data_IF_427290285018
#
_entry.id   IF_427290285018
#
_cell.length_a   1.000
_cell.length_b   1.000
_cell.length_c   1.000
_cell.angle_alpha   90.00
_cell.angle_beta   90.00
_cell.angle_gamma   90.00
#
_symmetry.space_group_name_H-M   'P 1'
#
loop_
_entity.id
_entity.type
_entity.pdbx_description
1 polymer ?
#
# COMPACT_ATOMS: atom_id res chain seq x y z
N UNK A 1 11.71 2.31 9.46
CA UNK A 1 10.65 1.74 9.84
C UNK A 1 10.53 0.41 10.19
N UNK A 2 9.93 -0.51 10.83
CA UNK A 2 9.87 -2.07 11.27
C UNK A 2 9.45 -2.46 10.12
N UNK A 3 9.69 -3.54 9.56
CA UNK A 3 9.25 -4.02 8.55
C UNK A 3 8.22 -5.58 9.28
N UNK A 4 9.72 -6.23 9.52
CA UNK A 4 8.87 -7.34 10.21
C UNK A 4 9.47 -7.70 11.47
N UNK A 5 8.38 -8.13 12.73
CA UNK A 5 8.40 -8.90 14.02
C UNK A 5 8.42 -10.29 13.80
N UNK A 6 9.34 -10.99 14.49
CA UNK A 6 9.39 -12.48 14.43
C UNK A 6 9.36 -12.47 16.34
N UNK A 7 8.33 -13.38 17.06
CA UNK A 7 8.46 -13.83 17.93
C UNK A 7 9.26 -15.34 18.24
N UNK A 8 10.16 -15.65 18.72
CA UNK A 8 10.92 -16.55 18.42
C UNK A 8 10.59 -17.70 19.68
N UNK A 9 11.21 -18.66 19.80
CA UNK A 9 11.14 -19.54 20.82
C UNK A 9 12.11 -19.51 21.96
N UNK A 10 12.50 -19.55 23.03
CA UNK A 10 13.68 -19.42 24.04
C UNK A 10 14.47 -20.22 23.40
N UNK A 11 16.05 -19.73 23.22
CA UNK A 11 17.22 -20.44 22.78
C UNK A 11 17.59 -20.08 21.59
N UNK A 12 16.84 -20.33 21.00
CA UNK A 12 16.91 -20.33 19.21
C UNK A 12 17.53 -19.02 17.96
N UNK A 13 17.67 -18.05 19.34
CA UNK A 13 18.33 -16.29 18.81
C UNK A 13 20.08 -17.58 18.45
N UNK A 14 20.28 -16.53 17.46
CA UNK A 14 22.05 -16.94 17.51
C UNK A 14 22.95 -16.15 18.62
N UNK A 15 24.00 -16.41 19.35
CA UNK A 15 24.20 -15.68 20.64
C UNK A 15 25.74 -16.14 20.78
N UNK A 16 26.67 -15.63 20.69
CA UNK A 16 27.83 -15.19 21.41
C UNK A 16 28.04 -16.29 23.10
N UNK A 17 29.34 -17.03 22.91
CA UNK A 17 29.35 -17.92 24.56
C UNK A 17 29.03 -16.51 25.51
N UNK A 18 29.07 -15.19 25.13
CA UNK A 18 28.98 -13.89 26.54
C UNK A 18 27.24 -13.58 26.26
N UNK A 19 26.21 -14.58 25.12
CA UNK A 19 25.52 -14.04 24.90
C UNK A 19 24.94 -12.81 24.39
N UNK A 20 25.87 -12.64 23.40
CA UNK A 20 25.75 -10.91 22.50
C UNK A 20 25.04 -11.58 21.74
N UNK A 21 24.05 -10.89 20.95
CA UNK A 21 23.45 -11.38 19.63
C UNK A 21 24.40 -11.38 18.50
N UNK A 22 24.83 -12.59 17.81
CA UNK A 22 25.00 -12.34 16.80
C UNK A 22 23.96 -12.24 15.05
N UNK A 23 24.08 -10.21 15.01
CA UNK A 23 23.18 -10.08 14.48
C UNK A 23 23.94 -10.32 12.82
N UNK A 24 24.69 -10.77 12.30
CA UNK A 24 25.06 -11.19 10.63
C UNK A 24 24.36 -12.71 10.54
N UNK A 25 24.52 -13.78 11.49
CA UNK A 25 24.39 -15.15 11.57
C UNK A 25 22.38 -15.06 11.65
N UNK A 26 22.01 -14.26 12.80
CA UNK A 26 20.35 -13.62 12.86
C UNK A 26 19.69 -13.33 11.38
N UNK A 27 20.65 -12.13 10.82
CA UNK A 27 20.09 -11.57 9.35
C UNK A 27 20.30 -12.78 8.01
N UNK A 28 21.07 -13.79 8.43
CA UNK A 28 21.42 -14.84 7.49
C UNK A 28 20.15 -15.94 7.42
N UNK A 29 19.96 -16.15 8.75
CA UNK A 29 18.87 -17.25 9.08
C UNK A 29 17.45 -16.93 8.60
N UNK A 30 17.20 -15.21 9.00
CA UNK A 30 15.95 -14.32 8.91
C UNK A 30 15.69 -15.12 7.61
N UNK A 31 16.95 -14.03 6.74
CA UNK A 31 16.59 -14.25 4.75
C UNK A 31 16.81 -15.23 4.50
N UNK A 32 16.81 -16.48 5.30
CA UNK A 32 17.20 -17.88 4.62
C UNK A 32 15.07 -18.58 5.09
N UNK A 33 14.66 -17.73 5.88
CA UNK A 33 13.46 -18.50 6.44
C UNK A 33 13.51 -19.78 7.54
N UNK A 34 14.87 -19.80 8.24
CA UNK A 34 15.69 -20.58 8.81
C UNK A 34 14.93 -20.26 10.58
N UNK A 35 14.72 -19.23 10.98
CA UNK A 35 14.04 -18.87 12.50
C UNK A 35 12.73 -19.29 12.79
N UNK A 36 12.70 -20.47 13.62
CA UNK A 36 11.90 -21.03 14.35
C UNK A 36 11.17 -20.12 15.26
N UNK A 37 10.20 -19.56 14.26
CA UNK A 37 9.52 -18.86 15.20
C UNK A 37 7.64 -19.09 15.70
N UNK A 38 7.08 -18.80 16.96
CA UNK A 38 6.03 -19.06 17.06
C UNK A 38 5.23 -18.12 16.98
N UNK A 39 5.21 -16.83 16.19
CA UNK A 39 4.66 -15.52 15.74
C UNK A 39 5.31 -15.07 15.16
N UNK A 40 4.95 -13.93 14.22
CA UNK A 40 4.76 -13.18 12.80
C UNK A 40 4.18 -11.96 12.58
N UNK A 41 4.61 -10.39 13.09
CA UNK A 41 3.70 -9.68 12.05
C UNK A 41 4.58 -9.14 11.19
N UNK A 42 3.80 -8.33 10.34
CA UNK A 42 4.77 -7.84 9.24
C UNK A 42 3.54 -6.33 9.02
N UNK A 43 4.56 -5.21 8.12
CA UNK A 43 3.76 -4.12 8.10
C UNK A 43 3.11 -4.40 6.94
N UNK A 44 1.74 -3.83 6.94
CA UNK A 44 0.45 -3.98 5.72
C UNK A 44 1.26 -2.97 4.44
N UNK A 45 1.78 -4.01 3.70
CA UNK A 45 2.08 -3.33 2.39
C UNK A 45 0.44 -2.69 2.10
N UNK A 46 0.38 -1.06 2.50
CA UNK A 46 -0.36 -0.63 1.58
C UNK A 46 -0.28 -0.50 0.14
N UNK A 47 -1.19 -2.03 -0.64
CA UNK A 47 -1.60 -1.75 -1.79
C UNK A 47 -2.24 -0.54 -2.38
N UNK A 48 -1.39 0.12 -2.81
CA UNK A 48 -1.11 1.82 -3.51
C UNK A 48 -3.02 0.87 -4.41
N UNK A 49 -4.12 0.93 -3.46
CA UNK A 49 -5.25 0.89 -4.49
C UNK A 49 -5.03 1.45 -5.84
N UNK A 50 -4.63 1.43 -6.92
CA UNK A 50 -5.00 1.65 -7.97
C UNK A 50 -6.55 2.52 -7.81
N UNK A 51 -6.77 3.73 -7.76
CA UNK A 51 -8.10 4.64 -7.62
C UNK A 51 -9.12 3.61 -7.92
N UNK A 52 -10.01 3.02 -7.86
CA UNK A 52 -11.06 2.31 -8.51
C UNK A 52 -11.30 3.23 -9.81
N UNK A 53 -11.08 2.90 -10.92
CA UNK A 53 -11.57 3.48 -11.90
C UNK A 53 -12.91 4.32 -11.85
N UNK A 54 -13.13 5.35 -11.13
CA UNK A 54 -14.37 5.95 -11.12
C UNK A 54 -14.78 6.65 -12.24
N UNK A 55 -15.89 5.58 -12.62
CA UNK A 55 -16.55 5.72 -14.25
C UNK A 55 -17.17 6.85 -13.74
N UNK A 56 -16.32 8.00 -13.73
CA UNK A 56 -17.46 9.22 -13.39
C UNK A 56 -18.58 9.32 -15.14
N UNK A 57 -19.67 8.83 -15.22
CA UNK A 57 -20.16 8.92 -16.61
C UNK A 57 -19.87 10.70 -16.91
N UNK A 58 -19.90 11.33 -18.34
CA UNK A 58 -19.52 12.42 -18.59
C UNK A 58 -20.98 12.84 -17.94
N UNK A 59 -20.37 14.41 -17.51
CA UNK A 59 -21.56 15.19 -16.90
C UNK A 59 -22.73 15.64 -18.51
N UNK A 60 -23.58 14.97 -18.24
CA UNK A 60 -24.92 15.49 -19.21
C UNK A 60 -24.20 15.68 -20.33
N UNK A 61 -24.47 15.41 -21.80
CA UNK A 61 -24.18 15.84 -23.35
C UNK A 61 -23.93 17.29 -23.51
N UNK A 62 -22.84 17.64 -23.40
CA UNK A 62 -22.16 19.09 -24.04
C UNK A 62 -22.89 18.88 -25.81
N UNK A 63 -23.99 19.45 -25.90
CA UNK A 63 -24.42 19.24 -27.07
C UNK A 63 -24.22 21.13 -27.60
N UNK A 64 -23.16 21.19 -28.24
CA UNK A 64 -22.58 22.48 -28.66
C UNK A 64 -23.73 23.39 -29.19
N UNK A 65 -25.15 23.40 -29.49
CA UNK A 65 -26.06 23.55 -30.29
C UNK A 65 -27.25 24.64 -30.10
N UNK A 66 -26.63 25.05 -28.59
CA UNK A 66 -27.79 25.35 -28.02
C UNK A 66 -27.57 27.34 -28.01
N UNK A 67 -27.14 28.28 -29.21
CA UNK A 67 -26.76 29.29 -28.66
C UNK A 67 -27.54 29.79 -30.25
N UNK A 68 -28.71 29.59 -30.50
CA UNK A 68 -29.86 30.49 -31.46
C UNK A 68 -30.87 30.67 -30.79
N UNK A 69 -31.42 31.30 -31.17
CA UNK A 69 -31.52 32.82 -31.44
C UNK A 69 -32.60 33.68 -30.43
N UNK A 70 -32.64 34.98 -30.14
CA UNK A 70 -33.72 35.89 -29.48
C UNK A 70 -33.22 37.38 -30.21
N UNK A 71 -33.53 36.90 -31.69
CA UNK A 71 -34.15 38.41 -32.10
C UNK A 71 -35.47 38.83 -31.78
N UNK A 72 -35.44 40.02 -31.39
CA UNK A 72 -36.37 40.69 -30.82
C UNK A 72 -36.83 41.11 -31.69
N UNK A 73 -37.72 41.12 -33.00
CA UNK A 73 -38.35 41.62 -34.11
C UNK A 73 -38.89 43.51 -33.42
N UNK A 74 -38.42 43.85 -34.82
CA UNK A 74 -38.82 45.56 -34.96
C UNK A 74 -40.17 45.48 -35.45
N UNK A 75 -41.06 46.37 -35.15
CA UNK A 75 -42.41 46.85 -35.41
C UNK A 75 -43.25 47.26 -34.43
N UNK A 76 -43.67 48.54 -35.11
CA UNK A 76 -43.80 49.52 -35.98
C UNK A 76 -44.62 50.80 -35.46
#
# INVERSE_FOLDING_TARGET
>A
AVHVVLLLRPGVLPKTSSGKVQRRICLAQFLAGELDNVGKWERPKLEEMAPPAITIPPPFGVTKDSIRDRSVGKAT
#
